data_IF_823048495207
#
_entry.id   IF_823048495207
#
_cell.length_a   1.000
_cell.length_b   1.000
_cell.length_c   1.000
_cell.angle_alpha   90.00
_cell.angle_beta   90.00
_cell.angle_gamma   90.00
#
_symmetry.space_group_name_H-M   'P 1'
#
loop_
_entity.id
_entity.type
_entity.pdbx_description
1 polymer ?
#
# COMPACT_ATOMS: atom_id res chain seq x y z
N UNK A 1 29.43 25.28 -54.57
CA UNK A 1 29.44 24.74 -53.70
C UNK A 1 28.12 24.94 -52.97
N UNK A 2 26.98 23.61 -53.09
CA UNK A 2 26.08 23.39 -52.37
C UNK A 2 25.33 23.24 -50.96
N UNK A 3 25.34 24.52 -50.73
CA UNK A 3 24.68 24.64 -49.13
C UNK A 3 23.92 23.52 -48.51
N UNK A 4 24.53 23.08 -47.85
CA UNK A 4 23.81 21.27 -46.98
C UNK A 4 22.50 22.33 -46.01
N UNK A 5 21.17 21.35 -46.67
CA UNK A 5 19.64 22.41 -46.53
C UNK A 5 19.60 22.21 -45.08
N UNK A 6 18.36 23.05 -45.05
CA UNK A 6 18.17 23.58 -43.45
C UNK A 6 17.51 22.13 -43.04
N UNK A 7 17.37 20.92 -43.65
CA UNK A 7 17.03 19.61 -42.69
C UNK A 7 17.45 18.89 -41.40
N UNK A 8 18.71 19.97 -41.49
CA UNK A 8 19.11 19.29 -40.01
C UNK A 8 18.57 19.97 -38.73
N UNK A 9 17.46 21.06 -38.36
CA UNK A 9 16.70 21.61 -37.64
C UNK A 9 15.71 21.16 -37.63
N UNK A 10 14.86 20.84 -38.89
CA UNK A 10 13.58 20.07 -38.72
C UNK A 10 14.20 18.52 -38.08
N UNK A 11 14.85 17.26 -38.32
CA UNK A 11 15.05 16.69 -37.43
C UNK A 11 15.47 16.75 -35.96
N UNK A 12 16.10 17.90 -35.59
CA UNK A 12 16.74 18.50 -34.02
C UNK A 12 14.70 18.63 -33.30
N UNK A 13 13.86 19.14 -34.29
CA UNK A 13 12.94 19.73 -33.48
C UNK A 13 11.99 18.21 -33.82
N UNK A 14 11.57 17.31 -34.73
CA UNK A 14 11.08 15.87 -34.15
C UNK A 14 11.38 15.37 -33.32
N UNK A 15 13.18 15.06 -33.04
CA UNK A 15 13.32 14.09 -31.84
C UNK A 15 12.86 14.97 -30.75
N UNK A 16 13.19 16.37 -30.28
CA UNK A 16 12.98 16.59 -29.52
C UNK A 16 11.03 17.05 -28.88
N UNK A 17 10.18 16.60 -29.40
CA UNK A 17 9.10 16.03 -29.56
C UNK A 17 8.94 14.81 -29.30
N UNK A 18 9.45 14.00 -29.85
CA UNK A 18 9.41 12.49 -29.59
C UNK A 18 10.26 12.11 -28.28
N UNK A 19 11.12 13.14 -27.97
CA UNK A 19 11.90 13.08 -26.52
C UNK A 19 10.79 13.45 -25.35
N UNK A 20 10.49 14.44 -25.35
CA UNK A 20 9.63 14.95 -24.74
C UNK A 20 8.10 13.85 -24.67
N UNK A 21 7.66 13.77 -25.68
CA UNK A 21 6.26 12.51 -25.79
C UNK A 21 6.88 11.06 -24.62
N UNK A 22 7.96 10.85 -25.11
CA UNK A 22 8.72 9.52 -24.63
C UNK A 22 8.74 9.96 -23.02
N UNK A 23 9.27 10.91 -22.60
CA UNK A 23 9.58 11.58 -20.88
C UNK A 23 8.26 11.24 -20.37
N UNK A 24 7.16 11.91 -20.90
CA UNK A 24 5.72 12.15 -20.09
C UNK A 24 5.27 10.64 -20.09
N UNK A 25 5.53 9.63 -20.80
CA UNK A 25 5.09 8.52 -21.11
C UNK A 25 5.70 7.09 -19.96
N UNK A 26 7.12 7.47 -19.95
CA UNK A 26 7.44 6.74 -18.98
C UNK A 26 7.14 7.31 -17.55
N UNK A 27 7.51 8.82 -17.36
CA UNK A 27 6.74 9.13 -16.02
C UNK A 27 5.63 8.31 -15.79
N UNK A 28 4.25 9.06 -16.50
CA UNK A 28 3.11 8.25 -16.18
C UNK A 28 2.95 6.64 -16.04
N UNK A 29 4.42 5.63 -16.48
CA UNK A 29 3.75 4.54 -16.77
C UNK A 29 4.60 3.98 -14.99
N UNK A 30 5.45 5.32 -14.45
CA UNK A 30 6.42 4.73 -13.96
C UNK A 30 5.26 4.92 -12.02
N UNK A 31 4.68 6.59 -11.95
CA UNK A 31 3.39 6.05 -11.47
C UNK A 31 2.47 5.72 -10.98
N UNK A 32 1.82 5.00 -12.10
CA UNK A 32 1.15 3.49 -12.20
C UNK A 32 1.46 2.40 -11.46
N UNK A 33 2.78 2.07 -11.88
CA UNK A 33 3.61 0.96 -11.43
C UNK A 33 4.04 1.18 -10.04
N UNK A 34 4.10 1.96 -9.68
CA UNK A 34 4.82 2.19 -8.15
C UNK A 34 3.28 2.29 -6.93
N UNK A 35 2.18 2.76 -7.84
CA UNK A 35 1.02 3.14 -7.04
C UNK A 35 0.91 1.61 -7.15
N UNK A 36 0.66 0.62 -7.99
CA UNK A 36 0.09 -0.34 -8.24
C UNK A 36 0.51 -1.47 -7.27
N UNK A 37 2.26 -1.38 -7.30
CA UNK A 37 3.41 -2.14 -6.53
C UNK A 37 2.59 -1.79 -4.99
N UNK A 38 2.44 -0.44 -4.49
CA UNK A 38 2.22 -0.11 -3.33
C UNK A 38 0.84 -1.03 -2.18
N UNK A 39 0.07 -0.96 -3.65
CA UNK A 39 -1.40 -1.80 -3.32
C UNK A 39 -1.27 -3.53 -3.04
N UNK A 40 -0.24 -3.67 -3.84
CA UNK A 40 -0.05 -5.31 -3.79
C UNK A 40 0.54 -5.70 -2.35
N UNK A 41 1.36 -5.07 -2.42
CA UNK A 41 2.30 -5.14 -1.37
C UNK A 41 1.34 -4.78 0.23
N UNK A 42 0.28 -3.72 0.53
CA UNK A 42 -0.31 -3.50 1.60
C UNK A 42 -1.37 -4.88 1.55
N UNK A 43 -1.67 -5.28 0.45
CA UNK A 43 -2.78 -6.56 0.58
C UNK A 43 -2.05 -7.76 0.68
N UNK A 44 -0.77 -7.98 0.43
CA UNK A 44 -0.13 -9.67 0.82
C UNK A 44 0.02 -9.12 2.32
N UNK A 45 0.63 -7.68 3.07
CA UNK A 45 1.07 -7.88 4.41
C UNK A 45 -0.03 -7.85 5.20
N UNK A 46 -1.46 -6.76 4.49
CA UNK A 46 -2.59 -7.50 5.60
C UNK A 46 -3.23 -9.24 5.34
N UNK A 47 -2.81 -9.74 4.57
CA UNK A 47 -3.18 -11.00 4.04
C UNK A 47 -2.27 -12.01 5.34
N UNK A 48 -1.05 -11.66 5.13
CA UNK A 48 -0.38 -12.47 5.90
C UNK A 48 -0.25 -12.17 7.56
N UNK A 49 -0.84 -11.11 7.79
CA UNK A 49 -0.93 -11.00 8.90
C UNK A 49 -2.27 -11.67 9.49
N UNK A 50 -3.19 -11.64 8.74
CA UNK A 50 -4.42 -11.88 8.84
C UNK A 50 -4.29 -13.56 9.42
N UNK A 51 -3.62 -14.31 8.29
CA UNK A 51 -3.09 -15.78 8.14
C UNK A 51 -2.64 -16.34 9.32
N UNK A 52 -1.21 -15.42 10.04
CA UNK A 52 -0.77 -15.70 11.15
C UNK A 52 -1.69 -15.64 12.60
N UNK A 53 -2.41 -14.58 12.45
CA UNK A 53 -3.38 -14.59 13.50
C UNK A 53 -4.45 -15.52 13.56
N UNK A 54 -4.92 -16.10 12.26
CA UNK A 54 -5.81 -16.98 11.96
C UNK A 54 -5.42 -18.37 12.63
N UNK A 55 -4.07 -18.61 12.46
CA UNK A 55 -3.44 -19.77 12.57
C UNK A 55 -2.67 -19.43 14.64
N UNK A 56 -3.38 -19.30 15.21
CA UNK A 56 -3.37 -18.65 16.64
C UNK A 56 -4.30 -19.96 17.38
N UNK A 57 -3.41 -20.34 18.43
CA UNK A 57 -4.12 -21.36 18.95
C UNK A 57 -5.23 -21.15 19.84
N UNK A 58 -6.40 -21.46 20.11
CA UNK A 58 -7.46 -21.55 20.50
C UNK A 58 -7.68 -20.44 22.08
N UNK A 59 -6.44 -21.25 22.96
CA UNK A 59 -6.15 -20.48 24.30
C UNK A 59 -5.81 -19.30 24.21
N UNK A 60 -4.72 -18.35 23.06
CA UNK A 60 -5.07 -16.89 22.74
C UNK A 60 -5.77 -16.52 22.59
N UNK A 61 -6.85 -16.60 21.74
CA UNK A 61 -8.60 -16.35 21.79
C UNK A 61 -9.09 -15.85 23.50
N UNK A 62 -9.30 -17.34 24.10
CA UNK A 62 -9.97 -17.65 25.38
C UNK A 62 -9.12 -16.77 26.65
N UNK A 63 -8.33 -16.39 26.32
CA UNK A 63 -7.11 -15.71 27.43
C UNK A 63 -7.39 -14.29 27.21
N UNK A 64 -8.03 -13.49 27.76
CA UNK A 64 -8.16 -12.18 28.11
C UNK A 64 -6.68 -11.10 27.63
N UNK A 65 -6.06 -11.47 28.33
CA UNK A 65 -4.59 -10.52 28.15
C UNK A 65 -4.06 -11.25 26.83
N UNK A 66 -3.98 -12.85 26.46
CA UNK A 66 -3.64 -12.51 25.06
C UNK A 66 -4.60 -12.15 23.63
N UNK A 67 -5.57 -12.59 24.08
CA UNK A 67 -7.18 -11.85 23.48
C UNK A 67 -6.97 -10.15 22.92
N UNK A 68 -6.93 -9.49 23.94
CA UNK A 68 -6.07 -7.92 23.95
C UNK A 68 -4.67 -7.77 23.60
N UNK A 69 -4.20 -8.56 23.07
CA UNK A 69 -2.55 -8.25 22.52
C UNK A 69 -2.42 -8.61 20.91
N UNK A 70 -3.87 -9.17 20.15
CA UNK A 70 -4.07 -9.91 19.30
C UNK A 70 -3.86 -8.65 17.68
N UNK A 71 -4.47 -7.26 18.58
CA UNK A 71 -4.69 -6.16 17.24
C UNK A 71 -3.03 -5.94 17.06
N UNK A 72 -2.17 -5.55 18.46
CA UNK A 72 -1.17 -5.56 18.27
C UNK A 72 -0.08 -6.72 17.97
N UNK A 73 -0.36 -7.61 18.34
CA UNK A 73 0.74 -8.82 17.48
C UNK A 73 0.49 -8.47 15.40
N UNK A 74 -1.05 -8.89 15.30
CA UNK A 74 -1.31 -8.37 14.05
C UNK A 74 -0.45 -7.18 13.03
N UNK A 75 -0.53 -5.69 13.73
CA UNK A 75 0.05 -4.71 13.03
C UNK A 75 1.53 -4.91 13.02
N UNK A 76 1.90 -5.78 14.16
CA UNK A 76 3.76 -5.95 14.48
C UNK A 76 3.61 -6.59 12.89
N UNK A 77 3.46 -7.76 12.84
CA UNK A 77 3.61 -8.55 11.46
C UNK A 77 2.83 -7.97 10.32
N UNK A 78 2.27 -6.97 10.08
CA UNK A 78 2.05 -6.16 9.26
C UNK A 78 3.12 -4.80 8.72
N UNK A 79 3.35 -4.84 9.94
CA UNK A 79 4.59 -3.48 9.57
C UNK A 79 5.63 -4.47 9.26
N UNK A 80 6.28 -5.60 9.68
CA UNK A 80 7.26 -6.36 9.53
C UNK A 80 7.20 -6.91 7.71
N UNK A 81 6.52 -7.23 7.53
CA UNK A 81 6.06 -7.67 6.15
C UNK A 81 6.17 -6.71 4.64
N UNK A 82 5.62 -5.20 5.46
CA UNK A 82 5.66 -4.36 4.65
C UNK A 82 7.17 -3.41 4.75
N UNK A 83 7.73 -3.82 5.56
CA UNK A 83 9.22 -2.96 5.70
C UNK A 83 10.02 -4.05 4.81
N UNK A 84 9.79 -5.36 5.30
CA UNK A 84 10.79 -6.60 4.59
C UNK A 84 10.37 -6.56 2.81
N UNK A 85 9.26 -5.97 2.48
CA UNK A 85 9.11 -5.58 0.88
C UNK A 85 9.42 -4.16 0.57
N UNK A 86 10.35 -3.18 1.20
CA UNK A 86 11.17 -2.34 1.25
C UNK A 86 9.69 -0.78 0.47
N UNK A 87 8.28 -1.01 1.70
CA UNK A 87 7.78 -0.15 1.39
C UNK A 87 7.96 1.10 1.74
N UNK A 88 8.16 2.36 0.78
CA UNK A 88 8.59 3.69 1.77
C UNK A 88 7.94 4.31 2.37
N UNK A 89 6.29 4.76 2.40
CA UNK A 89 5.19 4.67 2.95
C UNK A 89 4.95 3.68 3.85
N UNK A 90 5.02 3.73 4.81
CA UNK A 90 4.47 2.44 6.03
C UNK A 90 3.29 3.34 6.61
N UNK A 91 2.22 2.47 6.86
CA UNK A 91 1.14 3.25 7.38
C UNK A 91 1.09 4.22 8.62
N UNK A 92 0.85 4.68 9.43
CA UNK A 92 0.95 4.85 10.66
C UNK A 92 0.20 3.69 11.59
N UNK A 93 0.61 3.97 12.95
CA UNK A 93 0.27 3.01 13.49
C UNK A 93 -1.25 2.58 13.99
N UNK A 94 -2.18 4.05 14.31
CA UNK A 94 -3.58 4.07 14.10
C UNK A 94 -4.42 3.41 12.56
N UNK A 95 -3.77 4.05 11.79
CA UNK A 95 -4.35 3.30 10.73
C UNK A 95 -4.61 1.74 9.98
N UNK A 96 -4.17 1.03 10.81
CA UNK A 96 -3.61 -0.48 10.87
C UNK A 96 -4.74 -0.72 11.88
N UNK A 97 -5.65 -2.02 11.96
CA UNK A 97 -7.01 -1.74 12.49
C UNK A 97 -7.23 -3.52 12.45
N UNK A 98 -6.55 -4.50 13.41
CA UNK A 98 -7.10 -5.35 13.10
C UNK A 98 -8.34 -6.47 14.25
N UNK A 99 -9.49 -7.27 13.10
CA UNK A 99 -10.78 -7.35 13.77
C UNK A 99 -10.74 -8.83 13.95
N UNK A 100 -12.24 -9.52 14.35
CA UNK A 100 -12.22 -10.49 14.75
C UNK A 100 -14.27 -10.86 14.44
N UNK A 101 -13.92 -11.62 13.12
CA UNK A 101 -15.54 -10.94 12.13
C UNK A 101 -15.63 -9.61 11.48
N UNK A 102 -16.84 -8.90 12.32
CA UNK A 102 -16.93 -7.30 12.25
C UNK A 102 -16.41 -6.85 13.26
N UNK A 103 -15.82 -7.18 13.90
CA UNK A 103 -16.11 -6.34 15.20
C UNK A 103 -14.33 -6.79 16.40
N UNK A 104 -14.69 -6.18 17.34
CA UNK A 104 -13.27 -6.72 18.38
C UNK A 104 -13.07 -8.14 18.82
N UNK A 105 -11.95 -8.75 19.19
CA UNK A 105 -12.04 -10.06 19.59
C UNK A 105 -12.71 -10.45 20.72
N UNK A 106 -13.20 -11.72 21.15
CA UNK A 106 -13.93 -12.14 22.42
C UNK A 106 -13.83 -12.87 22.59
N UNK A 107 -14.25 -13.65 23.78
CA UNK A 107 -14.16 -15.27 24.35
C UNK A 107 -14.81 -15.80 23.15
N UNK A 108 -15.37 -15.71 22.71
CA UNK A 108 -15.98 -16.07 21.17
C UNK A 108 -15.33 -16.48 20.21
N UNK A 109 -14.73 -17.85 19.64
CA UNK A 109 -14.07 -17.87 18.84
C UNK A 109 -14.60 -17.25 17.35
N UNK A 110 -13.73 -16.59 17.12
CA UNK A 110 -14.02 -15.99 15.75
C UNK A 110 -13.61 -16.82 13.94
N UNK A 111 -14.88 -16.93 13.28
CA UNK A 111 -15.09 -17.42 12.16
C UNK A 111 -13.73 -16.67 11.01
N UNK A 112 -13.52 -15.46 11.07
CA UNK A 112 -12.67 -14.87 10.20
C UNK A 112 -11.78 -13.99 11.22
N UNK A 113 -10.66 -13.62 10.66
CA UNK A 113 -9.49 -12.70 11.09
C UNK A 113 -9.68 -11.88 9.47
N UNK A 114 -9.72 -10.33 10.47
CA UNK A 114 -9.87 -9.32 9.17
C UNK A 114 -8.81 -7.91 9.40
N UNK A 115 -7.31 -8.11 8.75
CA UNK A 115 -6.89 -7.02 9.40
C UNK A 115 -6.53 -6.30 7.87
N UNK A 116 -6.98 -4.50 8.14
CA UNK A 116 -7.31 -3.61 7.47
C UNK A 116 -5.79 -2.71 7.87
N UNK A 117 -5.77 -2.22 7.26
CA UNK A 117 -4.65 -0.80 6.46
C UNK A 117 -4.83 0.39 5.70
N UNK A 118 -5.06 1.34 5.82
CA UNK A 118 -5.41 2.37 5.36
C UNK A 118 -3.83 2.98 5.13
N UNK A 119 -3.31 3.47 3.89
CA UNK A 119 -2.36 4.61 3.49
C UNK A 119 -2.81 5.57 2.75
N UNK A 120 -2.25 6.61 2.68
CA UNK A 120 -2.26 7.64 2.01
C UNK A 120 -0.92 7.84 0.90
N UNK A 121 -0.70 7.28 -0.29
CA UNK A 121 0.21 7.26 -0.95
C UNK A 121 0.66 8.75 -1.42
N UNK A 122 1.81 9.00 -1.12
CA UNK A 122 2.13 10.71 -1.44
C UNK A 122 3.58 10.14 -2.49
N UNK A 123 3.18 10.38 -4.24
CA UNK A 123 4.08 9.98 -4.97
C UNK A 123 5.48 11.39 -5.04
N UNK A 124 6.71 10.86 -4.51
CA UNK A 124 7.78 12.14 -4.37
C UNK A 124 8.07 11.94 -5.94
N UNK A 125 8.00 11.71 -6.71
CA UNK A 125 8.49 12.33 -8.29
C UNK A 125 7.24 13.56 -9.04
N UNK A 126 5.83 13.44 -8.29
CA UNK A 126 4.79 14.50 -8.47
C UNK A 126 4.55 14.88 -7.36
N UNK A 127 5.55 15.34 -6.15
CA UNK A 127 4.90 15.71 -4.42
C UNK A 127 4.56 16.82 -4.76
N UNK A 128 3.45 16.73 -3.69
CA UNK A 128 2.90 18.16 -2.93
C UNK A 128 1.98 19.08 -3.65
N UNK A 129 2.37 18.83 -5.22
CA UNK A 129 1.72 19.86 -5.71
C UNK A 129 0.25 19.96 -6.79
N UNK A 130 -0.66 19.66 -5.72
CA UNK A 130 -1.88 20.25 -6.12
C UNK A 130 -2.31 21.37 -4.82
N UNK A 131 -2.25 22.60 -5.51
CA UNK A 131 -2.44 23.84 -4.48
C UNK A 131 -3.36 24.08 -3.10
N UNK A 132 -2.96 24.02 -2.07
CA UNK A 132 -3.24 23.92 -0.71
C UNK A 132 -4.46 24.79 -0.50
N UNK A 133 -5.68 24.31 0.00
CA UNK A 133 -7.29 25.10 -0.02
C UNK A 133 -7.13 24.05 1.12
N UNK A 134 -7.11 24.08 2.23
CA UNK A 134 -7.46 23.58 3.84
C UNK A 134 -7.91 22.40 4.49
N UNK A 135 -7.02 21.70 5.13
CA UNK A 135 -6.46 20.67 5.65
C UNK A 135 -7.36 18.68 5.41
N UNK A 136 -7.52 18.78 3.65
CA UNK A 136 -7.58 17.77 3.23
C UNK A 136 -5.86 17.00 3.08
N UNK A 137 -5.75 15.65 3.49
CA UNK A 137 -4.98 14.80 3.11
C UNK A 137 -5.02 14.68 1.68
N UNK A 138 -4.03 15.35 0.73
CA UNK A 138 -4.37 14.63 -0.33
C UNK A 138 -3.45 13.60 -0.85
N UNK A 139 -3.57 12.21 -1.66
CA UNK A 139 -2.94 11.50 -1.95
C UNK A 139 -3.54 10.35 -2.23
N UNK A 140 -3.32 9.09 -3.36
CA UNK A 140 -4.53 8.09 -3.67
C UNK A 140 -4.14 7.13 -2.09
N UNK A 141 -5.29 7.25 -2.00
CA UNK A 141 -5.81 6.49 -0.62
C UNK A 141 -6.08 4.81 -1.20
N UNK A 142 -5.31 3.69 -0.51
CA UNK A 142 -4.81 2.79 -0.40
C UNK A 142 -5.09 2.05 0.41
N UNK A 143 -6.30 1.45 0.22
CA UNK A 143 -7.19 0.45 1.60
C UNK A 143 -6.67 -0.83 1.11
N UNK A 144 -6.02 -1.72 2.37
CA UNK A 144 -6.02 -2.86 2.06
C UNK A 144 -6.22 -3.94 3.01
N UNK A 145 -7.13 -4.94 2.41
CA UNK A 145 -8.13 -5.77 3.18
C UNK A 145 -7.63 -7.30 3.40
N UNK A 146 -7.03 -7.97 4.27
CA UNK A 146 -6.70 -9.02 4.36
C UNK A 146 -7.99 -9.97 5.25
N UNK A 147 -8.62 -10.83 4.54
CA UNK A 147 -9.58 -11.52 5.15
C UNK A 147 -8.90 -13.28 5.39
N UNK A 148 -8.70 -14.11 6.34
CA UNK A 148 -8.74 -15.00 6.64
C UNK A 148 -9.97 -15.98 7.16
N UNK A 149 -10.43 -16.96 6.72
CA UNK A 149 -11.40 -18.35 7.42
C UNK A 149 -10.21 -18.68 9.06
N UNK A 150 -10.85 -18.41 10.30
CA UNK A 150 -10.00 -18.85 11.22
C UNK A 150 -10.08 -20.51 11.21
N UNK A 151 -9.28 -21.60 11.37
CA UNK A 151 -8.79 -22.64 11.17
C UNK A 151 -8.87 -23.29 12.56
N UNK A 152 -10.02 -24.05 13.09
CA UNK A 152 -10.27 -24.47 14.23
C UNK A 152 -9.66 -25.80 14.69
N UNK A 153 -8.66 -26.12 14.96
CA UNK A 153 -8.12 -27.80 15.06
C UNK A 153 -8.38 -28.16 15.93
#
# INVERSE_FOLDING_TARGET
MKAPAPQRGIALIEFSLVLIFTTIAVLGVSFLARGIWHATVLHKAAYQAARIVAAMPEDVFRNDSARTAIPAVARRIFLEVAADAGLESVPAADDIAASCDAGTCTTVMPQQIIVRAQIIYLDPLFGHSVPVMAGVKHGLIIDAVGRVPYAAD
#
